data_IF_063654214202
#
_entry.id   IF_063654214202
#
_cell.length_a   1.000
_cell.length_b   1.000
_cell.length_c   1.000
_cell.angle_alpha   90.00
_cell.angle_beta   90.00
_cell.angle_gamma   90.00
#
_symmetry.space_group_name_H-M   'P 1'
#
loop_
_entity.id
_entity.type
_entity.pdbx_description
1 polymer ?
#
# COMPACT_ATOMS: atom_id res chain seq x y z
N UNK A 1 -23.13 -29.54 -22.51
CA UNK A 1 -24.09 -28.08 -22.75
C UNK A 1 -24.98 -27.13 -21.45
N UNK A 2 -24.89 -26.01 -22.20
CA UNK A 2 -24.80 -24.95 -21.05
C UNK A 2 -26.16 -24.84 -20.31
N UNK A 3 -26.07 -24.61 -19.03
CA UNK A 3 -27.59 -24.04 -18.20
C UNK A 3 -27.14 -22.72 -17.67
N UNK A 4 -25.80 -22.21 -17.90
CA UNK A 4 -25.78 -20.58 -17.09
C UNK A 4 -25.86 -19.55 -17.83
N UNK A 5 -26.57 -19.55 -19.56
CA UNK A 5 -26.83 -18.53 -20.74
C UNK A 5 -28.11 -18.26 -20.34
N UNK A 6 -28.42 -17.38 -19.97
CA UNK A 6 -29.52 -16.33 -20.38
C UNK A 6 -30.25 -15.70 -19.03
N UNK A 7 -29.67 -14.21 -18.47
CA UNK A 7 -30.06 -13.62 -18.11
C UNK A 7 -31.90 -13.78 -17.44
N UNK A 8 -31.57 -13.05 -16.25
CA UNK A 8 -32.03 -11.57 -15.59
C UNK A 8 -30.95 -11.20 -14.30
N UNK A 9 -30.72 -9.67 -14.68
CA UNK A 9 -30.39 -8.93 -13.35
C UNK A 9 -28.56 -8.93 -13.47
N UNK A 10 -27.90 -8.25 -14.11
CA UNK A 10 -26.63 -8.17 -13.89
C UNK A 10 -26.63 -7.19 -12.72
N UNK A 11 -26.54 -8.08 -11.21
CA UNK A 11 -25.87 -7.54 -9.97
C UNK A 11 -24.55 -7.65 -10.14
N UNK A 12 -23.52 -6.63 -10.56
CA UNK A 12 -22.28 -6.82 -9.95
C UNK A 12 -22.10 -7.04 -8.42
N UNK A 13 -21.74 -8.03 -8.18
CA UNK A 13 -20.98 -8.24 -6.90
C UNK A 13 -19.48 -8.35 -6.40
N UNK A 14 -18.72 -8.05 -7.23
CA UNK A 14 -17.54 -7.90 -7.28
C UNK A 14 -16.90 -6.81 -6.34
N UNK A 15 -15.69 -7.31 -5.70
CA UNK A 15 -15.06 -6.56 -4.77
C UNK A 15 -15.65 -6.27 -3.58
N UNK A 16 -15.72 -7.59 -3.02
CA UNK A 16 -15.42 -7.60 -1.47
C UNK A 16 -13.94 -7.46 -0.68
N UNK A 17 -13.51 -6.76 -0.44
CA UNK A 17 -11.94 -6.25 0.27
C UNK A 17 -12.01 -6.72 1.41
N UNK A 18 -11.49 -7.93 2.21
CA UNK A 18 -11.27 -7.95 3.26
C UNK A 18 -9.38 -7.51 3.95
N UNK A 19 -9.79 -7.20 5.26
CA UNK A 19 -8.79 -6.34 5.55
C UNK A 19 -8.68 -6.53 7.42
N UNK A 20 -7.20 -6.50 7.91
CA UNK A 20 -7.15 -6.76 9.39
C UNK A 20 -7.29 -5.91 10.18
N UNK A 21 -7.40 -5.88 11.41
CA UNK A 21 -7.09 -4.81 12.35
C UNK A 21 -5.44 -4.58 12.42
N UNK A 22 -5.59 -3.00 13.10
CA UNK A 22 -4.31 -2.75 12.89
C UNK A 22 -3.12 -3.57 13.77
N UNK A 23 -1.84 -3.07 13.47
CA UNK A 23 -0.93 -4.22 14.34
C UNK A 23 0.72 -3.25 14.49
N UNK A 24 1.10 -3.41 15.60
CA UNK A 24 2.63 -2.69 15.66
C UNK A 24 3.25 -3.92 15.34
N UNK A 25 4.37 -3.45 14.87
CA UNK A 25 5.75 -4.02 13.88
C UNK A 25 6.64 -3.44 14.43
N UNK A 26 7.76 -4.28 14.53
CA UNK A 26 9.16 -4.34 14.89
C UNK A 26 9.73 -4.71 13.67
N UNK A 27 10.82 -3.41 13.07
CA UNK A 27 11.71 -3.65 11.68
C UNK A 27 12.80 -3.64 12.52
N UNK A 28 13.95 -3.93 11.49
CA UNK A 28 15.48 -3.45 11.24
C UNK A 28 15.81 -1.77 11.30
N UNK A 29 14.18 -0.84 10.37
CA UNK A 29 14.25 0.47 10.50
C UNK A 29 13.24 1.58 11.08
N UNK A 30 12.43 0.65 12.12
CA UNK A 30 12.06 1.30 13.55
C UNK A 30 10.41 0.52 14.10
N UNK A 31 9.96 1.15 14.37
CA UNK A 31 8.53 0.84 14.89
C UNK A 31 7.36 1.14 14.06
N UNK A 32 6.40 0.74 13.57
CA UNK A 32 5.27 0.89 12.69
C UNK A 32 3.97 0.19 12.83
N UNK A 33 3.09 0.91 12.56
CA UNK A 33 1.73 0.41 12.57
C UNK A 33 1.51 -0.15 10.98
N UNK A 34 0.59 -1.75 11.00
CA UNK A 34 0.80 -2.20 9.89
C UNK A 34 -0.87 -2.79 9.62
N UNK A 35 -1.73 -2.44 8.36
CA UNK A 35 -2.52 -3.32 8.15
C UNK A 35 -2.79 -3.92 7.31
N UNK A 36 -3.18 -4.98 6.64
CA UNK A 36 -3.33 -6.10 5.65
C UNK A 36 -4.39 -5.58 5.03
N UNK A 37 -4.93 -5.76 4.01
CA UNK A 37 -5.59 -5.89 3.29
C UNK A 37 -5.39 -7.17 1.90
N UNK A 38 -6.71 -7.75 1.48
CA UNK A 38 -6.80 -8.33 0.18
C UNK A 38 -8.11 -8.76 -0.71
N UNK A 39 -7.87 -8.63 -1.87
CA UNK A 39 -8.98 -8.55 -3.01
C UNK A 39 -9.05 -9.97 -3.42
N UNK A 40 -9.61 -10.33 -4.61
CA UNK A 40 -9.77 -11.35 -4.94
C UNK A 40 -8.57 -12.19 -6.23
N UNK A 41 -7.83 -11.08 -6.02
CA UNK A 41 -6.64 -10.80 -7.09
C UNK A 41 -5.07 -10.96 -6.25
N UNK A 42 -5.06 -9.78 -5.10
CA UNK A 42 -4.18 -9.20 -4.49
C UNK A 42 -4.25 -9.11 -3.29
N UNK A 43 -2.64 -9.26 -2.69
CA UNK A 43 -2.68 -8.35 -0.99
C UNK A 43 -2.10 -7.70 -1.00
N UNK A 44 -2.46 -6.77 0.16
CA UNK A 44 -1.57 -5.53 0.16
C UNK A 44 -1.34 -5.14 1.45
N UNK A 45 -0.58 -4.18 1.68
CA UNK A 45 0.38 -4.01 3.54
C UNK A 45 -0.09 -2.26 3.49
N UNK A 46 -0.70 -1.88 4.49
CA UNK A 46 -0.26 -0.25 4.84
C UNK A 46 0.81 -0.48 5.91
N UNK A 47 2.01 -0.13 5.59
CA UNK A 47 3.00 0.46 6.35
C UNK A 47 3.13 1.74 6.77
N UNK A 48 2.52 2.19 8.38
CA UNK A 48 2.42 3.95 8.33
C UNK A 48 3.53 3.62 10.19
N UNK A 49 3.98 4.97 9.71
CA UNK A 49 4.55 5.59 11.09
C UNK A 49 3.83 5.25 12.22
N UNK A 50 4.27 5.11 13.58
CA UNK A 50 3.41 5.02 14.31
C UNK A 50 2.70 6.36 14.95
N UNK A 51 2.94 7.71 14.46
CA UNK A 51 1.85 8.80 14.94
C UNK A 51 1.25 9.08 13.30
N UNK A 52 1.03 8.05 12.36
CA UNK A 52 0.29 8.45 11.01
C UNK A 52 -0.90 8.99 10.95
N UNK A 53 -1.86 8.83 12.14
CA UNK A 53 -3.10 9.56 12.21
C UNK A 53 -3.00 10.80 12.68
N UNK A 54 -1.95 11.55 13.15
CA UNK A 54 -1.68 12.99 14.02
C UNK A 54 -1.36 13.43 12.99
N UNK A 55 -0.97 13.24 11.44
CA UNK A 55 -0.17 13.65 10.23
C UNK A 55 -1.10 14.15 9.48
N UNK A 56 -0.89 16.35 9.81
CA UNK A 56 -1.89 16.96 8.41
C UNK A 56 -1.21 16.49 7.08
N UNK A 57 -0.01 15.97 6.64
CA UNK A 57 0.76 15.83 5.27
C UNK A 57 1.27 14.96 5.41
N UNK A 58 0.93 13.20 5.67
CA UNK A 58 1.90 12.33 5.43
C UNK A 58 2.21 12.45 4.16
N UNK A 59 3.90 12.00 4.23
CA UNK A 59 4.56 11.42 3.23
C UNK A 59 3.58 9.55 2.64
N UNK A 60 2.79 9.78 1.31
CA UNK A 60 2.47 8.61 0.88
C UNK A 60 3.38 8.13 -0.25
N UNK A 61 4.13 6.97 -0.34
CA UNK A 61 4.75 6.12 -1.05
C UNK A 61 3.96 4.40 -1.58
N UNK A 62 3.59 4.68 -2.69
CA UNK A 62 2.85 3.05 -3.28
C UNK A 62 3.89 2.43 -4.09
N UNK A 63 3.83 0.78 -4.47
CA UNK A 63 4.78 0.46 -4.72
C UNK A 63 3.96 -0.70 -5.24
N UNK A 64 3.91 -0.78 -6.66
CA UNK A 64 2.74 -2.06 -7.11
C UNK A 64 4.16 -2.96 -7.65
N UNK A 65 4.15 -4.62 -7.23
CA UNK A 65 5.08 -5.26 -7.38
C UNK A 65 4.43 -5.73 -8.84
N UNK A 66 5.64 -5.17 -9.88
CA UNK A 66 5.22 -5.30 -11.42
C UNK A 66 5.99 -6.53 -12.18
N UNK A 67 5.16 -7.79 -12.16
CA UNK A 67 6.11 -8.78 -12.94
C UNK A 67 6.83 -8.55 -14.11
N UNK A 68 7.80 -8.35 -14.22
CA UNK A 68 8.20 -8.54 -15.82
C UNK A 68 8.81 -9.86 -15.42
N UNK A 69 8.21 -10.89 -16.76
CA UNK A 69 8.52 -12.07 -17.24
C UNK A 69 10.11 -12.23 -17.36
N UNK A 70 10.67 -11.60 -17.06
CA UNK A 70 12.32 -11.53 -17.17
C UNK A 70 13.12 -10.80 -15.80
N UNK A 71 12.74 -10.77 -14.68
CA UNK A 71 13.14 -9.95 -13.80
C UNK A 71 14.30 -10.92 -13.80
N UNK A 72 15.11 -9.95 -14.46
CA UNK A 72 16.72 -10.43 -13.99
C UNK A 72 16.79 -9.78 -12.28
N UNK A 73 17.81 -10.80 -11.62
CA UNK A 73 18.12 -10.72 -10.06
C UNK A 73 18.07 -8.93 -9.64
N UNK A 74 18.73 -8.21 -10.62
CA UNK A 74 18.71 -7.11 -9.85
C UNK A 74 18.22 -6.14 -9.84
N UNK A 75 16.90 -6.52 -10.83
CA UNK A 75 15.44 -5.94 -10.69
C UNK A 75 14.91 -5.92 -9.39
N UNK A 76 14.48 -7.38 -8.47
CA UNK A 76 14.54 -7.41 -7.56
C UNK A 76 15.07 -6.71 -6.33
N UNK A 77 16.66 -6.54 -6.69
CA UNK A 77 17.70 -6.16 -5.66
C UNK A 77 17.44 -4.07 -6.07
N UNK A 78 16.65 -3.62 -7.06
CA UNK A 78 15.67 -2.75 -7.03
C UNK A 78 14.53 -2.38 -6.66
N UNK A 79 13.68 -3.11 -6.26
CA UNK A 79 12.41 -2.84 -5.47
C UNK A 79 12.82 -2.81 -4.10
N UNK A 80 13.60 -4.28 -3.54
CA UNK A 80 13.80 -4.66 -2.39
C UNK A 80 14.63 -2.90 -1.64
N UNK A 81 15.37 -2.49 -2.52
CA UNK A 81 16.03 -1.15 -1.91
C UNK A 81 14.95 0.26 -1.53
N UNK A 82 13.92 -0.09 -2.67
CA UNK A 82 13.44 1.41 -2.75
C UNK A 82 11.93 1.23 -1.40
N UNK A 83 11.97 0.28 -0.99
CA UNK A 83 10.99 -0.14 0.30
C UNK A 83 11.57 -0.12 1.51
N UNK A 84 12.88 -0.36 1.46
CA UNK A 84 13.72 -0.15 2.38
C UNK A 84 14.22 1.38 2.53
N UNK A 85 14.46 2.16 1.27
CA UNK A 85 14.12 3.88 1.51
C UNK A 85 12.91 4.46 2.15
N UNK A 86 11.75 3.79 1.26
CA UNK A 86 10.26 4.53 2.29
C UNK A 86 10.36 4.35 3.58
N UNK A 87 10.98 3.07 4.31
CA UNK A 87 10.20 3.00 5.38
C UNK A 87 11.30 3.52 6.18
N UNK A 88 12.76 3.77 5.68
CA UNK A 88 13.77 5.15 6.24
C UNK A 88 13.02 6.23 6.22
N UNK A 89 12.64 6.70 5.08
CA UNK A 89 11.54 7.94 5.16
C UNK A 89 10.26 8.34 5.86
N UNK A 90 9.38 7.23 5.98
CA UNK A 90 8.09 7.27 6.58
C UNK A 90 9.00 7.29 8.28
N UNK A 91 9.85 6.51 8.59
CA UNK A 91 10.04 6.57 10.22
C UNK A 91 10.13 8.09 10.18
N UNK A 92 11.54 8.76 9.54
CA UNK A 92 11.71 10.19 10.00
C UNK A 92 10.41 11.55 9.67
N UNK A 93 9.83 11.43 8.44
CA UNK A 93 8.67 12.59 8.36
C UNK A 93 7.72 12.34 8.44
N UNK A 94 7.00 11.07 8.90
CA UNK A 94 6.01 10.29 8.91
C UNK A 94 5.63 9.99 7.89
N UNK A 95 4.40 8.56 7.51
CA UNK A 95 3.81 8.33 6.23
C UNK A 95 3.46 7.44 6.06
N UNK A 96 3.34 6.85 5.50
CA UNK A 96 2.72 5.35 4.63
C UNK A 96 3.30 4.93 3.23
N UNK A 97 3.50 3.44 3.66
CA UNK A 97 3.98 3.08 2.35
C UNK A 97 3.11 2.16 2.45
N UNK A 98 2.34 1.66 0.75
CA UNK A 98 1.46 1.13 0.01
C UNK A 98 2.37 -0.16 -0.64
N UNK A 99 2.38 -1.34 0.24
CA UNK A 99 2.73 -2.54 -0.44
C UNK A 99 1.43 -3.66 -1.65
N UNK A 100 1.99 -3.76 -2.36
CA UNK A 100 0.83 -4.67 -2.82
C UNK A 100 1.77 -6.10 -3.71
N UNK A 101 1.34 -6.87 -3.20
CA UNK A 101 1.88 -8.02 -3.87
C UNK A 101 1.26 -9.32 -4.54
N UNK A 102 1.00 -9.70 -5.63
CA UNK A 102 0.37 -10.72 -5.85
C UNK A 102 0.73 -12.44 -5.28
N UNK A 103 -0.33 -13.22 -5.31
CA UNK A 103 -0.13 -14.69 -4.93
C UNK A 103 1.18 -15.86 -4.51
N UNK A 104 2.00 -15.09 -5.71
CA UNK A 104 3.21 -15.95 -5.64
C UNK A 104 4.33 -15.23 -5.02
N UNK A 105 4.39 -13.83 -4.60
CA UNK A 105 5.23 -12.93 -3.95
C UNK A 105 4.84 -12.32 -2.42
N UNK A 106 4.70 -13.69 -1.47
CA UNK A 106 3.86 -13.79 -0.32
C UNK A 106 4.53 -12.02 0.60
N UNK A 107 3.17 -11.59 0.88
CA UNK A 107 3.55 -10.38 2.19
C UNK A 107 4.86 -11.19 3.22
N UNK A 108 4.57 -12.19 3.40
CA UNK A 108 5.83 -12.89 4.34
C UNK A 108 6.95 -12.82 4.26
N UNK A 109 7.16 -12.88 2.43
CA UNK A 109 8.47 -12.59 2.09
C UNK A 109 8.88 -10.79 2.36
N UNK A 110 8.05 -10.11 2.40
CA UNK A 110 8.68 -8.58 2.60
C UNK A 110 8.79 -8.74 4.22
N UNK A 111 7.97 -9.02 4.93
CA UNK A 111 8.48 -9.36 6.28
C UNK A 111 9.34 -9.75 6.82
N UNK A 112 9.84 -11.26 6.34
CA UNK A 112 11.50 -11.22 6.24
C UNK A 112 12.15 -10.68 5.82
N UNK A 113 12.05 -9.77 4.65
CA UNK A 113 13.33 -8.85 4.28
C UNK A 113 13.29 -7.57 5.20
N UNK A 114 12.35 -7.29 5.78
CA UNK A 114 12.35 -5.94 7.03
C UNK A 114 12.53 -6.71 8.20
N UNK A 115 13.42 -7.51 8.43
CA UNK A 115 13.43 -8.43 9.39
C UNK A 115 12.89 -7.89 11.02
N UNK A 116 11.29 -8.46 9.94
CA UNK A 116 10.10 -8.43 10.89
C UNK A 116 10.05 -8.38 12.76
N UNK A 117 9.96 -8.15 13.79
CA UNK A 117 9.23 -8.99 15.00
C UNK A 117 7.80 -8.55 15.41
N UNK A 118 6.89 -8.69 15.32
CA UNK A 118 5.54 -8.46 16.13
C UNK A 118 5.77 -9.00 17.62
N UNK A 119 5.81 -7.26 18.62
CA UNK A 119 4.80 -7.40 19.76
C UNK A 119 3.05 -6.85 19.63
N UNK A 120 2.87 -8.55 19.75
CA UNK A 120 1.24 -8.80 20.04
C UNK A 120 0.90 -7.82 22.00
N UNK A 121 0.88 -6.67 22.15
CA UNK A 121 -0.22 -6.17 23.32
C UNK A 121 -1.54 -6.47 23.52
N UNK A 122 -1.90 -7.30 22.15
CA UNK A 122 -3.37 -8.07 22.53
C UNK A 122 -3.99 -8.77 21.10
N UNK A 123 -3.80 -8.03 19.89
CA UNK A 123 -4.11 -8.41 18.52
C UNK A 123 -2.89 -9.00 17.72
N UNK A 124 -2.91 -10.16 17.57
CA UNK A 124 -2.49 -10.77 16.22
C UNK A 124 -3.15 -10.42 15.67
N UNK A 125 -2.56 -10.70 13.91
CA UNK A 125 -3.33 -10.59 12.62
C UNK A 125 -4.35 -11.54 12.69
N UNK A 126 -5.69 -11.46 13.14
CA UNK A 126 -6.58 -12.88 13.38
C UNK A 126 -8.27 -11.83 13.12
N UNK A 127 -8.09 -10.42 13.26
CA UNK A 127 -9.65 -9.96 12.71
C UNK A 127 -9.28 -9.97 11.32
N UNK A 128 -10.28 -10.55 10.74
CA UNK A 128 -10.77 -10.58 9.07
C UNK A 128 -12.12 -9.75 9.15
N UNK A 129 -12.08 -8.47 8.65
CA UNK A 129 -13.22 -7.93 8.42
C UNK A 129 -13.83 -7.59 7.03
N UNK A 130 -14.73 -7.92 6.38
CA UNK A 130 -15.42 -8.44 5.38
C UNK A 130 -16.04 -6.86 4.83
N UNK A 131 -15.46 -6.05 4.21
CA UNK A 131 -16.53 -4.90 3.64
C UNK A 131 -17.06 -4.80 1.84
N UNK A 132 -18.01 -4.59 1.18
CA UNK A 132 -18.48 -4.48 0.04
C UNK A 132 -17.85 -2.84 -0.12
N UNK A 133 -16.55 -2.98 -1.12
CA UNK A 133 -16.35 -1.32 -1.66
C UNK A 133 -16.85 -1.13 -3.06
N UNK A 134 -18.11 -0.34 -3.00
CA UNK A 134 -18.49 0.00 -4.65
C UNK A 134 -17.75 1.23 -5.03
N UNK A 135 -17.25 0.53 -6.49
CA UNK A 135 -15.90 1.35 -7.14
C UNK A 135 -16.87 1.65 -8.29
N UNK A 136 -16.73 2.99 -9.07
CA UNK A 136 -16.96 3.12 -10.06
C UNK A 136 -16.25 2.65 -11.15
N UNK A 137 -16.29 1.71 -12.17
CA UNK A 137 -16.45 0.75 -13.19
C UNK A 137 -15.38 1.59 -14.08
N UNK A 138 -15.17 2.44 -13.89
CA UNK A 138 -13.71 3.12 -14.63
C UNK A 138 -12.54 3.61 -13.98
N UNK A 139 -12.66 3.36 -12.30
CA UNK A 139 -11.30 3.57 -11.52
C UNK A 139 -10.31 2.28 -11.87
N UNK A 140 -9.41 2.51 -12.06
CA UNK A 140 -8.08 1.79 -11.92
C UNK A 140 -7.46 1.80 -10.47
N UNK A 141 -7.44 0.50 -9.98
CA UNK A 141 -6.72 -0.10 -8.82
C UNK A 141 -7.96 0.33 -7.49
N UNK A 142 -9.21 -0.22 -7.50
CA UNK A 142 -10.09 -0.21 -7.03
C UNK A 142 -9.62 -0.63 -5.21
N UNK A 143 -8.83 -1.57 -5.22
CA UNK A 143 -8.25 -1.77 -3.99
C UNK A 143 -7.22 -0.95 -3.45
N UNK A 144 -6.43 -0.50 -3.77
CA UNK A 144 -5.54 0.93 -3.15
C UNK A 144 -6.64 1.91 -3.27
N UNK A 145 -7.69 2.78 -4.08
CA UNK A 145 -8.92 3.76 -3.79
C UNK A 145 -9.62 3.23 -2.08
N UNK A 146 -9.66 1.89 -1.95
CA UNK A 146 -10.57 1.57 -1.00
C UNK A 146 -9.53 1.60 0.71
N UNK A 147 -8.31 1.37 0.52
CA UNK A 147 -7.10 1.66 0.93
C UNK A 147 -7.14 2.74 1.93
N UNK A 148 -6.86 3.67 0.60
CA UNK A 148 -6.85 5.19 0.81
C UNK A 148 -8.19 5.96 1.50
N UNK A 149 -9.09 5.39 0.99
CA UNK A 149 -10.66 5.69 1.86
C UNK A 149 -10.17 5.42 3.56
N UNK A 150 -10.33 4.04 3.69
CA UNK A 150 -10.26 3.51 5.21
C UNK A 150 -9.29 4.03 5.98
N UNK A 151 -7.96 4.32 5.49
CA UNK A 151 -7.30 5.34 5.96
C UNK A 151 -8.06 6.71 6.05
N UNK A 152 -8.54 6.88 5.70
CA UNK A 152 -9.33 8.48 6.19
C UNK A 152 -8.26 9.85 6.03
N UNK A 153 -7.37 9.63 4.56
CA UNK A 153 -6.47 10.99 4.11
C UNK A 153 -6.95 11.76 3.96
N UNK A 154 -6.32 13.37 4.40
CA UNK A 154 -7.75 14.43 3.50
C UNK A 154 -6.36 15.12 2.69
N UNK A 155 -4.95 15.22 3.38
CA UNK A 155 -3.85 15.85 2.35
C UNK A 155 -2.98 14.73 2.37
N UNK A 156 -1.88 14.89 1.16
CA UNK A 156 -0.99 13.71 0.63
C UNK A 156 0.76 14.60 0.35
N UNK A 157 1.58 14.13 0.44
CA UNK A 157 2.64 14.68 -0.20
C UNK A 157 2.91 13.04 -0.82
N UNK A 158 2.79 12.84 -1.95
CA UNK A 158 2.54 11.75 -2.79
C UNK A 158 3.96 11.51 -3.54
N UNK A 159 4.57 10.23 -3.65
CA UNK A 159 5.24 9.85 -3.93
C UNK A 159 5.50 8.30 -5.08
N UNK A 160 5.11 8.90 -6.34
CA UNK A 160 4.59 7.83 -7.53
C UNK A 160 5.67 8.89 -8.73
N UNK A 161 5.15 8.10 -9.87
CA UNK A 161 5.39 8.19 -11.75
C UNK A 161 4.11 7.49 -11.84
N UNK A 162 3.36 6.85 -11.55
CA UNK A 162 2.16 6.67 -11.90
C UNK A 162 0.84 7.47 -12.22
N UNK A 163 0.66 7.99 -13.02
CA UNK A 163 -0.64 8.61 -13.36
C UNK A 163 -2.30 8.49 -12.71
N UNK A 164 -1.97 7.31 -12.71
CA UNK A 164 -3.53 6.65 -12.27
C UNK A 164 -3.29 6.74 -11.04
N UNK A 165 -2.24 6.79 -10.32
CA UNK A 165 -2.05 6.60 -8.75
C UNK A 165 -2.38 8.20 -8.29
N UNK A 166 -2.28 9.21 -9.17
CA UNK A 166 -2.59 10.41 -8.96
C UNK A 166 -3.91 10.79 -9.11
N UNK A 167 -4.37 10.51 -10.21
CA UNK A 167 -5.88 10.44 -10.76
C UNK A 167 -6.72 9.52 -9.11
N UNK A 168 -6.62 8.25 -9.00
CA UNK A 168 -7.00 7.46 -7.81
C UNK A 168 -7.51 8.77 -6.62
N UNK A 169 -6.32 9.31 -6.14
CA UNK A 169 -5.95 9.95 -5.34
C UNK A 169 -6.68 11.39 -5.09
N UNK A 170 -7.01 12.22 -6.64
CA UNK A 170 -7.45 13.20 -6.39
C UNK A 170 -9.09 12.74 -6.81
N UNK A 171 -9.94 11.82 -7.21
CA UNK A 171 -10.76 11.17 -7.10
C UNK A 171 -11.46 10.77 -5.79
N UNK A 172 -10.70 10.68 -4.60
CA UNK A 172 -11.01 10.44 -3.37
C UNK A 172 -11.52 11.89 -2.94
N UNK A 173 -11.03 12.76 -3.47
CA UNK A 173 -10.96 14.04 -3.05
C UNK A 173 -9.66 14.27 -1.86
N UNK A 174 -8.93 13.59 -2.05
CA UNK A 174 -7.36 13.99 -1.45
C UNK A 174 -6.72 15.02 -1.86
N UNK A 175 -6.03 16.20 -0.93
CA UNK A 175 -5.56 17.13 -1.06
C UNK A 175 -4.00 16.52 -1.68
N UNK A 176 -3.60 16.54 -2.76
CA UNK A 176 -2.09 16.41 -2.72
C UNK A 176 -0.73 17.64 -2.56
N UNK A 177 -0.89 18.21 -1.95
CA UNK A 177 0.66 19.43 -1.44
C UNK A 177 1.59 19.24 -2.39
N UNK A 178 2.47 18.43 -2.59
CA UNK A 178 3.33 17.76 -3.34
C UNK A 178 3.22 16.32 -4.55
N UNK A 179 3.81 16.50 -5.20
CA UNK A 179 4.17 15.16 -6.11
C UNK A 179 5.93 15.24 -5.87
N UNK A 180 6.50 14.03 -5.89
CA UNK A 180 7.64 14.05 -6.21
C UNK A 180 8.27 12.52 -6.98
N UNK A 181 8.75 12.45 -7.81
CA UNK A 181 9.06 11.32 -8.61
C UNK A 181 9.42 10.12 -7.79
N UNK A 182 9.21 9.20 -8.25
CA UNK A 182 9.70 7.83 -7.63
C UNK A 182 10.87 7.23 -6.29
N UNK A 183 10.47 6.77 -5.81
CA UNK A 183 12.09 6.63 -4.68
C UNK A 183 13.10 6.20 -5.62
N UNK A 184 14.37 7.24 -5.13
CA UNK A 184 15.65 6.76 -5.88
C UNK A 184 16.71 6.98 -4.90
N UNK A 185 17.87 6.28 -5.15
CA UNK A 185 19.13 6.00 -3.88
C UNK A 185 19.61 7.95 -3.67
N UNK A 186 18.98 8.96 -4.28
CA UNK A 186 19.66 9.93 -3.97
C UNK A 186 18.61 10.56 -2.79
N UNK A 187 17.41 10.09 -2.37
CA UNK A 187 16.45 10.67 -1.49
C UNK A 187 17.41 10.27 -0.73
N UNK A 188 18.55 9.68 -0.15
CA UNK A 188 19.25 9.68 1.17
C UNK A 188 20.22 10.39 1.30
N UNK A 189 20.62 11.06 0.27
CA UNK A 189 22.02 11.70 0.30
C UNK A 189 21.90 13.31 -0.50
N UNK A 190 20.47 14.17 -0.26
CA UNK A 190 20.73 15.29 0.01
C UNK A 190 21.36 16.00 0.86
N UNK A 191 22.25 16.13 0.96
CA UNK A 191 23.38 16.82 1.91
C UNK A 191 22.30 18.19 1.31
N UNK A 192 22.13 18.28 3.16
CA UNK A 192 21.82 20.05 3.08
C UNK A 192 22.44 20.74 2.00
N UNK A 193 22.25 21.39 1.34
CA UNK A 193 23.57 22.28 0.51
C UNK A 193 23.20 23.56 1.13
N UNK A 194 24.24 24.36 2.04
CA UNK A 194 24.37 25.37 2.28
C UNK A 194 23.29 26.50 1.58
#
# INVERSE_FOLDING_TARGET
MNIFKKINNYVDTKNEIIHSEMATVFTKYGKFQMKAYKDDHQEYIAIMNQKFFDLERPVVYIHFDVQHSEMDHDMHCYCANQVELALKMIQKSGGLVIYSSREDASIDNLLEDINTRRLDEGNAIRGKSKIKFSVKETIVYPSLAFILSDLKLSNVNLITNDEKVIDIVELLGINILRIEPNISFDYGNKKVAN
#
